data_IF_245849213630
#
_entry.id   IF_245849213630
#
_cell.length_a   1.000
_cell.length_b   1.000
_cell.length_c   1.000
_cell.angle_alpha   90.00
_cell.angle_beta   90.00
_cell.angle_gamma   90.00
#
_symmetry.space_group_name_H-M   'P 1'
#
loop_
_entity.id
_entity.type
_entity.pdbx_description
1 polymer ?
#
# COMPACT_ATOMS: atom_id res chain seq x y z
N UNK A 1 -5.52 -12.76 8.77
CA UNK A 1 -4.49 -12.08 9.21
C UNK A 1 -4.94 -10.58 7.84
N UNK A 2 -4.98 -9.83 8.49
CA UNK A 2 -5.68 -8.02 8.12
C UNK A 2 -4.82 -7.91 6.96
N UNK A 3 -5.29 -7.64 5.87
CA UNK A 3 -5.03 -6.86 4.63
C UNK A 3 -5.33 -5.55 4.38
N UNK A 4 -4.61 -5.18 3.20
CA UNK A 4 -4.45 -3.60 3.82
C UNK A 4 -4.38 -3.68 1.40
N UNK A 5 -5.81 -3.03 0.82
CA UNK A 5 -5.62 -2.63 -0.83
C UNK A 5 -5.48 -1.04 -0.83
N UNK A 6 -5.00 -0.45 -1.68
CA UNK A 6 -4.88 0.33 -2.08
C UNK A 6 -5.01 0.68 -3.48
N UNK A 7 -6.24 1.11 -3.78
CA UNK A 7 -6.76 2.11 -5.02
C UNK A 7 -6.75 3.19 -5.00
N UNK A 8 -6.15 3.12 -6.38
CA UNK A 8 -5.95 4.39 -6.46
C UNK A 8 -5.37 4.67 -8.36
N UNK A 9 -5.66 6.29 -8.63
CA UNK A 9 -4.99 6.51 -9.99
C UNK A 9 -4.21 7.43 -10.17
N UNK A 10 -3.18 7.74 -10.88
CA UNK A 10 -1.95 8.56 -10.73
C UNK A 10 -2.23 9.83 -11.33
N UNK A 11 -3.31 9.83 -12.31
CA UNK A 11 -3.59 10.80 -13.47
C UNK A 11 -4.58 11.80 -12.61
N UNK A 12 -5.78 11.31 -12.07
CA UNK A 12 -6.44 11.86 -10.83
C UNK A 12 -5.89 12.27 -9.48
N UNK A 13 -5.31 11.39 -9.42
CA UNK A 13 -4.20 11.64 -8.28
C UNK A 13 -5.17 11.13 -6.61
N UNK A 14 -6.14 10.58 -6.90
CA UNK A 14 -7.04 9.95 -6.08
C UNK A 14 -6.88 8.84 -5.27
N UNK A 15 -6.57 8.34 -4.17
CA UNK A 15 -5.86 7.28 -3.74
C UNK A 15 -6.99 6.64 -2.74
N UNK A 16 -7.11 5.99 -1.78
CA UNK A 16 -8.07 4.92 -1.36
C UNK A 16 -7.48 3.88 -0.81
N UNK A 17 -7.37 3.55 0.86
CA UNK A 17 -6.41 2.25 1.22
C UNK A 17 -8.33 1.90 2.13
N UNK A 18 -8.38 0.68 1.79
CA UNK A 18 -9.65 -0.25 2.68
C UNK A 18 -8.66 -1.23 3.71
N UNK A 19 -9.40 -1.87 4.46
CA UNK A 19 -8.98 -3.31 4.92
C UNK A 19 -9.41 -4.48 4.63
N UNK A 20 -9.02 -5.45 4.52
CA UNK A 20 -9.53 -6.55 3.74
C UNK A 20 -10.40 -6.93 2.51
N UNK A 21 -11.74 -6.47 2.26
CA UNK A 21 -12.64 -6.75 1.09
C UNK A 21 -14.03 -5.78 1.90
N UNK A 22 -12.76 -5.20 2.79
CA UNK A 22 -14.40 -3.34 3.30
C UNK A 22 -14.65 -2.50 2.05
N UNK A 23 -15.47 -2.17 1.76
CA UNK A 23 -15.98 -1.12 0.92
C UNK A 23 -16.03 0.31 0.88
N UNK A 24 -15.55 0.74 2.77
CA UNK A 24 -15.16 1.77 3.11
C UNK A 24 -13.82 2.08 3.17
N UNK A 25 -13.45 3.43 2.45
CA UNK A 25 -11.92 3.10 2.56
C UNK A 25 -11.70 3.77 4.46
N UNK A 26 -10.44 3.61 4.81
CA UNK A 26 -10.18 3.94 6.45
C UNK A 26 -9.10 5.41 6.09
N UNK A 27 -8.59 5.57 4.83
CA UNK A 27 -7.95 6.45 4.82
C UNK A 27 -8.26 6.89 3.21
N UNK A 28 -8.05 8.03 2.77
CA UNK A 28 -8.20 8.37 1.21
C UNK A 28 -7.43 10.46 1.08
N UNK A 29 -7.02 10.29 0.16
CA UNK A 29 -6.53 11.36 -0.13
C UNK A 29 -6.99 11.63 -2.05
N UNK A 30 -7.19 13.16 -1.75
CA UNK A 30 -7.78 13.30 -3.69
C UNK A 30 -7.29 14.83 -4.21
N UNK A 31 -7.19 14.10 -5.61
CA UNK A 31 -6.04 14.97 -6.12
C UNK A 31 -4.64 15.06 -5.63
N UNK A 32 -4.13 14.73 -5.71
CA UNK A 32 -2.85 14.66 -5.20
C UNK A 32 -1.86 13.46 -6.53
N UNK A 33 -1.33 14.26 -7.27
CA UNK A 33 -1.20 13.82 -9.07
C UNK A 33 0.31 13.23 -8.51
N UNK A 34 1.09 14.18 -7.92
CA UNK A 34 2.51 13.58 -8.17
C UNK A 34 2.75 13.67 -6.25
N UNK A 35 3.13 12.28 -6.47
CA UNK A 35 3.62 11.54 -5.03
C UNK A 35 2.47 11.28 -4.48
N UNK A 36 1.29 11.22 -4.87
CA UNK A 36 -0.05 10.47 -3.85
C UNK A 36 0.44 9.00 -3.71
N UNK A 37 0.48 8.22 -4.36
CA UNK A 37 0.65 6.89 -4.07
C UNK A 37 1.93 6.72 -2.93
N UNK A 38 2.65 7.65 -2.98
CA UNK A 38 3.90 7.61 -1.46
C UNK A 38 3.06 8.14 -0.23
N UNK A 39 2.50 9.47 -0.62
CA UNK A 39 1.39 9.87 0.76
C UNK A 39 0.28 9.10 1.32
N UNK A 40 -0.39 8.16 0.28
CA UNK A 40 -1.73 7.45 0.76
C UNK A 40 -0.94 6.35 1.78
N UNK A 41 0.67 5.75 1.34
CA UNK A 41 0.88 4.49 1.90
C UNK A 41 1.52 5.30 3.50
N UNK A 42 2.18 6.45 3.32
CA UNK A 42 2.36 7.19 4.70
C UNK A 42 1.15 7.26 5.59
N UNK A 43 -0.16 7.70 5.24
CA UNK A 43 -0.89 8.13 5.72
C UNK A 43 -1.63 6.09 6.56
N UNK A 44 -1.44 5.55 5.73
CA UNK A 44 -1.52 4.11 6.11
C UNK A 44 -0.93 3.65 6.79
N UNK A 45 0.57 3.85 7.04
CA UNK A 45 1.57 3.52 8.31
C UNK A 45 0.87 3.96 9.37
N UNK A 46 0.98 5.41 8.97
CA UNK A 46 0.50 6.06 10.53
C UNK A 46 -0.93 5.52 11.02
N UNK A 47 -1.62 5.62 10.14
CA UNK A 47 -2.76 5.09 11.07
C UNK A 47 -2.79 3.12 11.70
N UNK A 48 -2.12 2.75 10.81
CA UNK A 48 -1.84 1.16 11.52
C UNK A 48 -1.44 1.13 12.80
N UNK A 49 -0.07 2.12 13.03
CA UNK A 49 0.25 2.45 14.09
C UNK A 49 -0.34 3.42 15.60
N UNK A 50 -0.78 4.21 14.49
CA UNK A 50 -1.89 5.29 15.75
C UNK A 50 -2.94 4.85 16.37
N UNK A 51 -3.72 3.89 15.57
CA UNK A 51 -5.29 3.58 15.53
C UNK A 51 -5.30 2.21 15.68
N UNK A 52 -4.50 1.35 15.34
CA UNK A 52 -4.34 -0.14 15.26
C UNK A 52 -3.73 -1.08 16.42
N UNK A 53 -2.44 -0.13 16.72
CA UNK A 53 -1.60 -0.14 17.84
C UNK A 53 -0.27 -1.21 17.09
N UNK A 54 -0.27 -1.91 15.59
CA UNK A 54 1.04 -1.96 14.97
C UNK A 54 2.17 -1.64 15.68
N UNK A 55 3.25 -2.66 15.13
CA UNK A 55 4.30 -2.71 15.35
C UNK A 55 4.99 -2.31 14.31
N UNK A 56 6.24 -1.64 13.79
CA UNK A 56 6.72 -0.99 12.83
C UNK A 56 7.21 -2.58 11.80
N UNK A 57 7.77 -3.58 12.70
CA UNK A 57 7.97 -4.92 11.95
C UNK A 57 6.92 -5.39 11.44
N UNK A 58 5.56 -5.66 11.87
CA UNK A 58 4.66 -5.94 11.41
C UNK A 58 4.15 -6.56 10.36
N UNK A 59 4.36 -7.70 9.67
CA UNK A 59 4.14 -7.74 8.10
C UNK A 59 2.56 -7.46 7.80
N UNK A 60 2.56 -7.20 6.74
CA UNK A 60 0.95 -6.74 6.79
C UNK A 60 0.75 -7.12 4.64
N UNK A 61 0.11 -8.09 4.22
CA UNK A 61 -0.23 -8.11 2.97
C UNK A 61 -1.07 -7.21 2.53
N UNK A 62 0.02 -6.97 0.77
CA UNK A 62 -0.85 -5.60 0.56
C UNK A 62 -1.07 -6.61 -1.03
N UNK A 63 -2.54 -5.92 -0.99
CA UNK A 63 -3.43 -6.69 -2.48
C UNK A 63 -3.81 -5.10 -3.15
N UNK A 64 -2.94 -4.71 -3.84
CA UNK A 64 -3.17 -3.57 -4.85
C UNK A 64 -3.83 -4.62 -6.23
N UNK A 65 -5.22 -4.46 -6.22
CA UNK A 65 -5.91 -4.95 -7.54
C UNK A 65 -5.71 -4.00 -8.41
N UNK A 66 -5.36 -3.92 -9.30
CA UNK A 66 -5.25 -3.39 -10.41
C UNK A 66 -5.97 -4.53 -11.27
N UNK A 67 -7.35 -3.62 -11.70
CA UNK A 67 -8.39 -4.23 -12.66
C UNK A 67 -8.09 -4.41 -13.83
N UNK A 68 -8.40 -6.08 -13.99
CA UNK A 68 -7.92 -6.84 -15.43
C UNK A 68 -6.80 -7.88 -15.41
N UNK A 69 -5.75 -7.66 -14.07
CA UNK A 69 -4.83 -8.38 -13.66
C UNK A 69 -5.11 -9.77 -13.35
N UNK A 70 -4.30 -10.74 -13.32
CA UNK A 70 -4.65 -12.21 -12.44
C UNK A 70 -3.82 -11.85 -11.05
N UNK A 71 -4.49 -12.70 -9.94
CA UNK A 71 -3.92 -12.25 -8.62
C UNK A 71 -2.42 -12.69 -8.41
N UNK A 72 -2.45 -13.77 -9.05
CA UNK A 72 -0.86 -14.54 -9.21
C UNK A 72 0.21 -13.14 -10.28
N UNK A 73 -0.27 -12.64 -11.12
CA UNK A 73 0.75 -12.08 -12.17
C UNK A 73 1.14 -10.48 -11.45
N UNK A 74 -0.21 -9.95 -10.36
CA UNK A 74 0.12 -8.51 -9.71
C UNK A 74 0.95 -8.45 -8.66
N UNK A 75 2.11 -8.07 -9.62
CA UNK A 75 3.42 -7.74 -8.89
C UNK A 75 3.25 -7.05 -7.11
N UNK A 76 2.18 -6.15 -7.11
CA UNK A 76 1.72 -5.62 -6.30
C UNK A 76 0.91 -6.14 -4.71
N UNK A 77 1.07 -7.74 -5.42
CA UNK A 77 0.55 -8.44 -3.74
C UNK A 77 1.72 -8.88 -3.12
N UNK A 78 2.10 -8.03 -2.50
CA UNK A 78 4.04 -8.19 -1.67
C UNK A 78 3.65 -7.85 0.00
N UNK A 79 4.41 -7.91 0.38
CA UNK A 79 4.33 -8.15 1.85
C UNK A 79 5.04 -6.82 2.69
N UNK A 80 4.38 -6.28 2.83
CA UNK A 80 5.18 -4.87 2.90
C UNK A 80 5.50 -4.91 4.94
N UNK A 81 6.20 -4.08 5.62
CA UNK A 81 6.04 -3.86 6.66
C UNK A 81 5.51 -2.85 6.99
N UNK A 82 4.53 -2.49 8.50
CA UNK A 82 4.04 -1.40 8.89
C UNK A 82 5.58 0.03 8.74
N UNK A 83 6.44 0.03 8.97
CA UNK A 83 7.51 0.67 8.22
C UNK A 83 7.59 0.81 7.28
N UNK A 84 7.79 -0.05 6.36
CA UNK A 84 7.40 0.08 4.47
C UNK A 84 6.30 1.16 4.18
N UNK A 85 5.09 1.11 5.14
CA UNK A 85 4.60 1.85 4.57
C UNK A 85 4.57 3.53 5.23
N UNK A 86 4.89 3.51 6.50
CA UNK A 86 5.38 4.91 6.84
C UNK A 86 6.75 5.34 6.59
N UNK A 87 7.78 4.87 5.43
CA UNK A 87 8.67 5.37 4.60
C UNK A 87 8.06 5.83 3.08
N UNK A 88 6.41 4.76 2.81
CA UNK A 88 6.24 5.70 1.75
C UNK A 88 7.04 4.70 0.50
N UNK A 89 7.49 3.30 0.89
CA UNK A 89 8.04 2.60 -0.12
C UNK A 89 7.42 1.60 -1.16
N UNK A 90 7.20 1.65 -2.13
CA UNK A 90 6.59 1.05 -2.63
C UNK A 90 7.16 -0.76 -3.31
N UNK A 91 6.64 -1.56 -2.56
CA UNK A 91 7.05 -2.72 -2.57
C UNK A 91 7.57 -3.18 -4.43
N UNK A 92 7.11 -2.92 -5.07
CA UNK A 92 7.94 -2.56 -6.52
C UNK A 92 9.22 -2.57 -6.42
N UNK A 93 9.85 -1.26 -5.97
CA UNK A 93 10.98 -1.21 -5.41
C UNK A 93 11.87 -1.65 -4.75
N UNK A 94 10.78 -1.48 -3.62
CA UNK A 94 11.64 -2.72 -2.62
C UNK A 94 12.39 -4.00 -2.79
N UNK A 95 11.24 -5.14 -3.67
CA UNK A 95 11.88 -6.32 -3.98
C UNK A 95 12.73 -5.87 -5.34
N UNK A 96 12.59 -4.67 -5.91
CA UNK A 96 13.37 -4.63 -7.66
C UNK A 96 14.92 -4.21 -6.58
N UNK A 97 15.40 -3.84 -5.72
CA UNK A 97 16.77 -3.72 -5.29
C UNK A 97 16.82 -5.20 -4.81
N UNK A 98 15.91 -6.39 -4.33
CA UNK A 98 16.88 -7.22 -3.88
C UNK A 98 16.97 -8.22 -4.66
N UNK A 99 16.79 -7.76 -6.09
CA UNK A 99 16.62 -9.08 -7.45
C UNK A 99 18.18 -8.53 -7.87
N UNK A 100 19.06 -7.71 -7.22
CA UNK A 100 19.99 -7.26 -7.77
C UNK A 100 21.60 -8.06 -7.18
N UNK A 101 21.50 -8.99 -6.86
CA UNK A 101 22.51 -9.80 -6.47
C UNK A 101 22.99 -10.87 -7.51
N UNK A 102 23.46 -10.49 -8.40
CA UNK A 102 24.36 -12.00 -8.94
C UNK A 102 26.05 -11.60 -9.31
#
# INVERSE_FOLDING_TARGET
MEKVRIVGDINSGNYSAYKNDDTEPFVSIVGWKKFGLSAIRKMVGNYLVTQCGYSTTTNIPQHNIKPGRPDSDNRLHKICTVQDYIDGIDPDEKYRKSSTVR
#
